data_IF_666802963237
#
_entry.id   IF_666802963237
#
_cell.length_a   1.000
_cell.length_b   1.000
_cell.length_c   1.000
_cell.angle_alpha   90.00
_cell.angle_beta   90.00
_cell.angle_gamma   90.00
#
_symmetry.space_group_name_H-M   'P 1'
#
loop_
_entity.id
_entity.type
_entity.pdbx_description
1 polymer ?
#
# COMPACT_ATOMS: atom_id res chain seq x y z
N UNK A 1 4.35 13.96 -6.59
CA UNK A 1 3.36 12.64 -6.77
C UNK A 1 3.61 12.54 -8.09
N UNK A 2 3.31 11.03 -8.81
CA UNK A 2 2.74 10.86 -10.12
C UNK A 2 1.13 10.57 -10.11
N UNK A 3 -0.06 10.66 -9.32
CA UNK A 3 -1.14 10.85 -9.14
C UNK A 3 -1.36 9.37 -9.15
N UNK A 4 -0.40 8.32 -8.83
CA UNK A 4 -0.74 6.46 -9.14
C UNK A 4 -1.15 6.55 -7.38
N UNK A 5 -2.00 5.81 -7.10
CA UNK A 5 -2.08 4.78 -6.05
C UNK A 5 -1.19 4.48 -5.26
N UNK A 6 -1.17 4.45 -4.05
CA UNK A 6 0.26 3.74 -3.38
C UNK A 6 -0.67 2.51 -2.25
N UNK A 7 -0.38 1.55 -2.39
CA UNK A 7 -0.55 0.47 -1.39
C UNK A 7 0.68 0.29 -0.39
N UNK A 8 0.43 -0.47 0.64
CA UNK A 8 1.53 -0.58 1.86
C UNK A 8 1.53 -1.67 2.69
N UNK A 9 2.07 -2.71 2.68
CA UNK A 9 2.01 -3.99 3.70
C UNK A 9 2.12 -3.71 5.23
N UNK A 10 1.56 -3.77 6.55
CA UNK A 10 1.83 -3.07 7.17
C UNK A 10 3.05 -4.40 8.09
N UNK A 11 4.08 -4.24 8.73
CA UNK A 11 4.75 -5.11 8.82
C UNK A 11 4.79 -4.81 10.40
N UNK A 12 5.91 -5.75 11.21
CA UNK A 12 6.31 -5.99 12.49
C UNK A 12 7.23 -4.76 12.64
N UNK A 13 6.53 -3.85 14.21
CA UNK A 13 7.08 -2.41 14.42
C UNK A 13 8.64 -2.49 15.01
N UNK A 14 8.66 -3.67 15.24
CA UNK A 14 10.09 -3.70 15.54
C UNK A 14 11.79 -4.18 14.75
N UNK A 15 10.95 -4.55 13.44
CA UNK A 15 11.58 -4.73 12.11
C UNK A 15 12.35 -3.31 10.90
N UNK A 16 13.29 -3.35 11.57
CA UNK A 16 13.95 -2.39 10.21
C UNK A 16 13.05 -2.07 9.11
N UNK A 17 12.79 -3.19 8.45
CA UNK A 17 12.18 -3.12 6.66
C UNK A 17 11.23 -2.88 6.96
N UNK A 18 10.12 -2.51 8.04
CA UNK A 18 9.23 -2.47 8.03
C UNK A 18 8.63 -0.88 7.66
N UNK A 19 9.84 0.21 8.68
CA UNK A 19 9.66 1.32 8.54
C UNK A 19 9.28 2.53 7.25
N UNK A 20 9.92 1.92 6.10
CA UNK A 20 9.70 2.49 4.79
C UNK A 20 7.72 2.28 4.61
N UNK A 21 7.57 0.94 4.83
CA UNK A 21 6.12 0.79 4.39
C UNK A 21 5.41 1.41 5.97
N UNK A 22 5.63 1.48 6.68
CA UNK A 22 4.67 2.11 7.73
C UNK A 22 4.73 4.22 7.37
N UNK A 23 6.17 4.38 6.96
CA UNK A 23 6.05 5.80 6.45
C UNK A 23 5.42 6.14 5.41
N UNK A 24 5.12 4.95 4.16
CA UNK A 24 4.06 5.44 3.38
C UNK A 24 2.54 5.34 3.78
N UNK A 25 2.78 3.97 4.77
CA UNK A 25 0.95 4.04 5.15
C UNK A 25 0.77 5.54 6.29
N UNK A 26 1.70 6.04 6.81
CA UNK A 26 1.70 7.65 7.70
C UNK A 26 1.29 8.63 6.58
N UNK A 27 2.11 8.34 5.42
CA UNK A 27 1.82 9.64 4.28
C UNK A 27 0.57 9.37 3.56
N UNK A 28 -0.32 8.02 3.68
CA UNK A 28 -1.55 8.13 3.29
C UNK A 28 -1.76 7.06 2.28
N UNK A 29 -0.78 5.72 2.03
CA UNK A 29 -1.04 4.75 1.50
C UNK A 29 -1.87 4.28 1.94
N UNK A 30 -2.83 3.26 1.18
CA UNK A 30 -3.93 2.75 1.42
C UNK A 30 -3.24 1.08 1.95
N UNK A 31 -3.77 0.47 3.03
CA UNK A 31 -3.58 -0.77 3.46
C UNK A 31 -4.00 -2.14 3.04
N UNK A 32 -3.05 -2.33 2.74
CA UNK A 32 -3.21 -3.71 1.75
C UNK A 32 -2.57 -5.46 2.54
N UNK A 33 -3.19 -6.38 2.27
CA UNK A 33 -3.23 -7.83 3.60
C UNK A 33 -2.61 -9.01 2.09
N UNK A 34 -3.39 -8.42 0.83
CA UNK A 34 -3.10 -9.64 -0.14
C UNK A 34 -3.10 -8.74 -0.88
N UNK A 35 -2.38 -9.58 -2.50
CA UNK A 35 -2.88 -9.08 -3.93
C UNK A 35 -4.32 -9.11 -4.37
N UNK A 36 -5.32 -9.26 -3.75
CA UNK A 36 -6.67 -9.08 -3.93
C UNK A 36 -7.17 -8.30 -3.70
N UNK A 37 -6.47 -6.99 -2.62
CA UNK A 37 -6.89 -5.95 -1.74
C UNK A 37 -6.46 -4.80 -3.14
N UNK A 38 -5.07 -4.85 -3.69
CA UNK A 38 -4.38 -3.75 -5.02
C UNK A 38 -5.38 -4.14 -5.67
N UNK A 39 -5.72 -5.52 -6.28
CA UNK A 39 -6.51 -5.39 -7.42
C UNK A 39 -8.49 -5.13 -7.33
N UNK A 40 -8.43 -4.87 -6.08
CA UNK A 40 -9.98 -4.67 -6.16
C UNK A 40 -9.66 -3.02 -5.94
N UNK A 41 -8.56 -2.27 -5.40
CA UNK A 41 -8.16 -0.72 -5.67
C UNK A 41 -8.27 -0.43 -6.95
N UNK A 42 -7.58 -1.55 -7.97
CA UNK A 42 -7.63 -0.99 -9.38
C UNK A 42 -8.77 -0.45 -9.95
N UNK A 43 -8.56 0.85 -10.90
CA UNK A 43 -9.81 1.10 -11.56
C UNK A 43 -10.09 0.04 -12.79
N UNK A 44 -11.55 -0.17 -12.97
CA UNK A 44 -11.93 -1.17 -14.08
C UNK A 44 -12.08 -0.78 -15.02
N UNK A 45 -11.69 0.38 -15.58
CA UNK A 45 -11.64 1.26 -16.97
C UNK A 45 -10.70 0.91 -18.33
N UNK A 46 -10.24 -0.44 -17.66
CA UNK A 46 -9.15 -1.16 -18.92
C UNK A 46 -9.62 -2.62 -19.27
N UNK A 47 -10.83 -2.99 -18.77
CA UNK A 47 -11.20 -4.27 -18.66
C UNK A 47 -12.15 -3.76 -19.98
#
# INVERSE_FOLDING_TARGET
EQGREVFAIPGQVDREQSRGGHQLLRDGATLVESAGDVIAGLPISGL
#
